data_IF_917191454552
#
_entry.id   IF_917191454552
#
_cell.length_a   1.000
_cell.length_b   1.000
_cell.length_c   1.000
_cell.angle_alpha   90.00
_cell.angle_beta   90.00
_cell.angle_gamma   90.00
#
_symmetry.space_group_name_H-M   'P 1'
#
loop_
_entity.id
_entity.type
_entity.pdbx_description
1 polymer ?
#
# COMPACT_ATOMS: atom_id res chain seq x y z
N UNK A 1 11.72 -22.13 3.99
CA UNK A 1 10.83 -21.06 3.32
C UNK A 1 9.84 -20.61 4.51
N UNK A 2 9.78 -19.34 4.84
CA UNK A 2 8.66 -18.75 5.79
C UNK A 2 7.50 -18.59 5.25
N UNK A 3 6.81 -18.25 6.08
CA UNK A 3 5.13 -17.55 5.38
C UNK A 3 5.45 -16.32 6.53
N UNK A 4 4.29 -15.33 5.47
CA UNK A 4 4.47 -13.93 5.71
C UNK A 4 2.61 -13.42 6.07
N UNK A 5 2.73 -13.13 6.93
CA UNK A 5 1.08 -12.47 7.47
C UNK A 5 1.05 -11.19 7.16
N UNK A 6 0.44 -10.80 5.75
CA UNK A 6 -0.31 -9.34 5.55
C UNK A 6 -1.25 -9.38 5.46
N UNK A 7 -1.78 -8.85 6.63
CA UNK A 7 -3.42 -8.68 7.11
C UNK A 7 -3.45 -7.39 6.01
N UNK A 8 -4.63 -7.10 5.79
CA UNK A 8 -5.42 -5.83 4.75
C UNK A 8 -5.82 -5.23 5.93
N UNK A 9 -5.36 -3.69 5.71
CA UNK A 9 -5.57 -2.96 6.60
C UNK A 9 -7.12 -2.26 6.05
N UNK A 10 -7.60 -2.60 5.09
CA UNK A 10 -9.15 -1.98 4.15
C UNK A 10 -10.03 -2.40 5.64
N UNK A 11 -9.98 -3.71 5.91
CA UNK A 11 -10.68 -4.37 6.94
C UNK A 11 -10.62 -3.49 8.23
N UNK A 12 -9.66 -2.50 8.83
CA UNK A 12 -9.35 -2.19 10.05
C UNK A 12 -10.56 -1.62 10.43
N UNK A 13 -10.99 -1.61 11.70
CA UNK A 13 -11.78 -0.24 12.56
C UNK A 13 -10.79 1.14 12.55
N UNK A 14 -11.35 2.35 11.43
CA UNK A 14 -10.91 3.41 10.54
C UNK A 14 -10.69 4.11 12.50
N UNK A 15 -11.91 3.64 13.49
CA UNK A 15 -11.96 4.61 14.16
C UNK A 15 -11.17 4.54 15.27
N UNK A 16 -10.47 3.13 15.12
CA UNK A 16 -9.38 3.20 16.24
C UNK A 16 -7.94 2.91 15.30
N UNK A 17 -7.41 3.39 14.11
CA UNK A 17 -6.90 2.66 13.80
C UNK A 17 -5.04 2.61 14.25
N UNK A 18 -4.82 3.39 15.30
CA UNK A 18 -3.63 2.96 16.10
C UNK A 18 -3.40 1.69 16.67
N UNK A 19 -4.92 2.26 17.73
CA UNK A 19 -4.99 0.51 17.93
C UNK A 19 -4.49 -0.91 17.35
N UNK A 20 -5.72 -0.59 16.63
CA UNK A 20 -5.54 -1.94 15.37
C UNK A 20 -4.11 -1.87 14.80
N UNK A 21 -3.53 -1.29 14.42
CA UNK A 21 -2.01 -1.48 14.43
C UNK A 21 -1.28 -2.29 15.19
N UNK A 22 -1.48 -1.59 16.27
CA UNK A 22 -0.26 -1.95 17.35
C UNK A 22 -1.24 -3.60 17.95
N UNK A 23 -2.43 -3.78 17.77
CA UNK A 23 -2.45 -5.08 18.12
C UNK A 23 -2.11 -6.10 17.34
N UNK A 24 -2.32 -6.00 15.78
CA UNK A 24 -1.93 -5.93 14.22
C UNK A 24 -0.23 -6.80 14.60
N UNK A 25 0.60 -6.07 15.22
CA UNK A 25 1.69 -5.86 15.27
C UNK A 25 2.00 -6.85 16.29
N UNK A 26 1.85 -6.53 17.78
CA UNK A 26 2.21 -7.63 18.71
C UNK A 26 1.57 -9.20 18.27
N UNK A 27 0.45 -9.04 17.46
CA UNK A 27 -0.16 -10.83 16.92
C UNK A 27 0.60 -11.08 16.18
N UNK A 28 1.87 -10.24 15.44
CA UNK A 28 3.05 -10.93 14.40
C UNK A 28 2.41 -10.74 13.07
N UNK A 29 1.96 -9.65 12.91
CA UNK A 29 2.04 -9.23 11.31
C UNK A 29 3.46 -8.59 10.88
N UNK A 30 3.66 -9.50 9.80
CA UNK A 30 4.75 -9.08 8.94
C UNK A 30 5.14 -7.68 8.53
N UNK A 31 3.51 -7.51 7.70
CA UNK A 31 3.20 -6.50 6.52
C UNK A 31 1.94 -6.62 6.70
N UNK A 32 1.70 -4.71 6.87
CA UNK A 32 0.58 -4.24 6.07
C UNK A 32 0.31 -3.98 4.67
N UNK A 33 -0.88 -4.78 4.54
CA UNK A 33 -1.30 -4.60 3.20
C UNK A 33 -2.32 -3.14 2.98
N UNK A 34 -1.91 -2.74 2.21
CA UNK A 34 -2.95 -1.51 2.27
C UNK A 34 -3.92 -1.16 0.26
N UNK A 35 -4.62 -1.83 0.36
CA UNK A 35 -5.92 -1.63 -1.13
C UNK A 35 -5.92 -0.25 -1.33
N UNK A 36 -5.24 0.31 -2.44
CA UNK A 36 -6.07 1.36 -2.90
C UNK A 36 -6.30 1.40 -4.43
N UNK A 37 -8.13 1.65 -4.12
CA UNK A 37 -8.56 1.74 -5.38
C UNK A 37 -9.61 3.09 -5.82
N UNK A 38 -10.32 3.17 -6.86
CA UNK A 38 -10.17 4.12 -7.60
C UNK A 38 -11.73 4.86 -7.99
N UNK A 39 -12.36 3.51 -7.92
CA UNK A 39 -13.40 3.62 -8.54
C UNK A 39 -13.59 3.73 -10.47
N UNK A 40 -12.35 3.83 -10.82
CA UNK A 40 -12.22 3.70 -12.27
C UNK A 40 -11.49 2.02 -13.05
N UNK A 41 -10.50 2.11 -12.26
CA UNK A 41 -9.68 0.21 -12.18
C UNK A 41 -10.83 -0.46 -11.88
N UNK A 42 -11.26 -0.19 -10.65
CA UNK A 42 -12.21 -1.06 -10.00
C UNK A 42 -13.27 -0.81 -9.86
N UNK A 43 -14.47 -1.71 -9.38
CA UNK A 43 -15.62 -1.09 -8.90
C UNK A 43 -16.44 -0.53 -7.76
N UNK A 44 -14.96 -0.12 -6.42
CA UNK A 44 -14.82 0.23 -5.11
C UNK A 44 -14.07 1.47 -5.62
N UNK A 45 -14.18 1.73 -4.10
CA UNK A 45 -13.44 2.63 -3.23
C UNK A 45 -12.49 1.95 -2.70
N UNK A 46 -10.77 2.11 -2.21
CA UNK A 46 -10.22 1.83 -1.16
C UNK A 46 -9.66 2.55 -0.33
N UNK A 47 -9.14 2.56 0.53
CA UNK A 47 -8.32 2.88 1.69
C UNK A 47 -7.58 4.88 0.72
N UNK A 48 -8.06 6.09 1.04
CA UNK A 48 -7.89 7.36 0.33
C UNK A 48 -6.15 7.27 1.27
N UNK A 49 -5.42 8.51 0.16
CA UNK A 49 -4.52 8.94 0.61
C UNK A 49 -3.70 9.09 2.14
N UNK A 50 -4.99 9.84 3.07
CA UNK A 50 -5.08 10.21 4.20
C UNK A 50 -4.73 9.05 4.64
N UNK A 51 -5.26 7.93 4.95
CA UNK A 51 -5.61 6.51 4.95
C UNK A 51 -4.10 5.94 4.98
N UNK A 52 -3.48 6.02 4.08
CA UNK A 52 -2.35 5.69 3.75
C UNK A 52 -1.21 6.12 4.55
N UNK A 53 -1.12 7.15 4.54
CA UNK A 53 -0.33 7.93 5.60
C UNK A 53 -0.07 8.09 6.72
N UNK A 54 -1.62 7.99 7.34
CA UNK A 54 -1.83 7.46 8.95
C UNK A 54 -0.99 6.54 9.14
N UNK A 55 -1.71 5.34 8.39
CA UNK A 55 -1.04 3.85 8.75
C UNK A 55 0.55 3.95 8.67
N UNK A 56 1.24 4.67 8.00
CA UNK A 56 2.35 4.79 7.76
C UNK A 56 3.33 5.38 8.80
N UNK A 57 2.44 6.37 9.35
CA UNK A 57 3.32 7.57 10.34
C UNK A 57 3.08 6.49 11.86
N UNK A 58 1.89 5.47 11.88
CA UNK A 58 2.16 4.58 13.42
C UNK A 58 2.14 3.55 13.34
N UNK A 59 2.53 2.49 11.62
CA UNK A 59 3.36 1.48 11.90
C UNK A 59 4.76 1.02 12.10
N UNK A 60 5.09 0.29 12.55
CA UNK A 60 6.74 -0.02 12.70
C UNK A 60 7.18 -1.02 11.56
N UNK A 61 6.37 -2.15 11.17
CA UNK A 61 6.48 -2.73 10.27
C UNK A 61 6.32 -2.69 9.16
N UNK A 62 7.03 -3.58 8.05
CA UNK A 62 6.67 -2.94 6.40
C UNK A 62 5.42 -2.64 6.28
N UNK A 63 5.53 -2.04 4.95
CA UNK A 63 3.74 -1.50 4.65
C UNK A 63 4.11 -1.75 3.04
N UNK A 64 3.36 -2.28 2.46
CA UNK A 64 2.79 -2.56 0.42
C UNK A 64 1.43 -2.32 0.30
N UNK A 65 2.22 -1.05 -0.56
CA UNK A 65 0.35 -0.38 -1.15
C UNK A 65 0.12 -0.88 -2.99
N UNK A 66 -1.23 -1.41 -2.85
CA UNK A 66 -1.53 -2.51 -3.93
C UNK A 66 -2.20 -1.19 -4.48
N UNK A 67 -1.78 -0.91 -5.63
CA UNK A 67 -2.70 0.10 -6.29
C UNK A 67 -3.03 -0.16 -7.48
N UNK A 68 -5.03 -0.41 -7.16
CA UNK A 68 -5.79 -0.59 -8.10
C UNK A 68 -6.47 0.53 -8.90
N UNK A 69 -5.41 1.24 -9.25
CA UNK A 69 -5.99 2.56 -9.77
C UNK A 69 -5.56 2.34 -11.44
N UNK A 70 -5.97 3.45 -12.30
CA UNK A 70 -5.55 3.63 -13.65
C UNK A 70 -4.41 4.37 -13.32
N UNK A 71 -3.47 4.32 -14.14
CA UNK A 71 -2.38 5.47 -14.66
C UNK A 71 -1.58 5.02 -13.07
N UNK A 72 -1.25 4.35 -12.39
CA UNK A 72 -0.33 4.47 -11.05
C UNK A 72 0.76 5.31 -11.46
N UNK A 73 1.54 5.38 -11.98
CA UNK A 73 2.79 5.69 -11.95
C UNK A 73 2.60 7.36 -11.63
N UNK A 74 1.35 8.25 -11.42
CA UNK A 74 1.41 9.34 -11.51
C UNK A 74 1.63 9.75 -10.02
N UNK A 75 1.35 8.03 -9.20
CA UNK A 75 0.86 8.27 -7.69
C UNK A 75 2.47 7.91 -6.85
N UNK A 76 3.31 7.03 -7.95
CA UNK A 76 4.40 6.31 -7.50
C UNK A 76 5.26 7.66 -6.34
N UNK A 77 5.33 8.45 -6.50
CA UNK A 77 6.02 9.56 -5.67
C UNK A 77 5.34 9.54 -4.56
N UNK A 78 3.89 10.38 -4.46
CA UNK A 78 3.59 9.90 -3.25
C UNK A 78 3.08 9.24 -2.45
N UNK A 79 2.86 7.97 -3.07
CA UNK A 79 3.37 7.06 -1.88
C UNK A 79 4.35 6.62 -1.11
N UNK A 80 5.44 6.81 -2.15
CA UNK A 80 6.99 6.52 -1.64
C UNK A 80 7.26 7.69 -0.88
N UNK A 81 6.75 8.74 -1.03
CA UNK A 81 6.95 9.55 0.12
C UNK A 81 6.27 9.55 2.22
N UNK A 82 5.78 8.82 2.06
CA UNK A 82 4.90 7.90 3.18
C UNK A 82 5.70 7.31 4.00
N UNK A 83 6.51 6.96 3.13
CA UNK A 83 7.01 5.83 3.73
C UNK A 83 7.37 3.73 3.85
N UNK A 84 5.89 3.88 2.56
CA UNK A 84 6.10 2.44 2.03
C UNK A 84 7.56 2.08 1.54
N UNK A 85 7.26 0.47 1.99
CA UNK A 85 8.29 -0.53 1.67
C UNK A 85 8.15 -0.59 -0.08
N UNK A 86 6.95 -1.55 -0.38
CA UNK A 86 6.71 -2.28 -1.33
C UNK A 86 5.35 -1.55 -2.11
N UNK A 87 5.45 -1.46 -3.65
CA UNK A 87 4.24 -0.73 -4.34
C UNK A 87 3.77 -1.91 -5.35
N UNK A 88 2.82 -2.58 -5.25
CA UNK A 88 2.76 -3.12 -6.65
C UNK A 88 1.56 -2.35 -7.62
N UNK A 89 1.46 -2.78 -8.60
CA UNK A 89 0.92 -2.57 -9.33
C UNK A 89 -0.18 -3.37 -10.64
N UNK A 90 -0.94 -2.94 -11.08
CA UNK A 90 -1.57 -4.05 -12.52
C UNK A 90 -0.68 -3.54 -13.93
N UNK A 91 -0.14 -4.17 -14.64
CA UNK A 91 0.10 -3.62 -15.69
C UNK A 91 -0.78 -3.21 -16.79
N UNK A 92 -1.97 -3.72 -17.02
CA UNK A 92 -2.84 -3.29 -17.56
C UNK A 92 -3.78 -1.67 -17.85
N UNK A 93 -2.87 -1.74 -16.12
CA UNK A 93 -3.98 -0.07 -15.29
C UNK A 93 -3.14 0.70 -15.77
N UNK A 94 -1.86 0.68 -16.82
CA UNK A 94 -1.10 2.10 -17.32
C UNK A 94 -1.08 1.86 -18.73
N UNK A 95 -0.32 2.83 -19.57
CA UNK A 95 0.61 2.63 -20.62
C UNK A 95 1.57 2.46 -20.46
N UNK A 96 2.25 2.34 -19.78
CA UNK A 96 4.28 2.06 -19.37
C UNK A 96 4.33 1.28 -18.19
N UNK A 97 4.22 -0.02 -18.21
CA UNK A 97 4.32 -0.71 -16.67
C UNK A 97 6.02 -1.24 -16.32
N UNK A 98 6.44 -1.05 -17.52
CA UNK A 98 7.93 -1.29 -17.14
C UNK A 98 8.41 0.07 -16.57
N UNK A 99 8.46 1.15 -17.48
CA UNK A 99 9.11 2.14 -16.84
C UNK A 99 8.28 2.81 -15.93
N UNK A 100 7.10 2.26 -14.86
CA UNK A 100 6.73 2.54 -13.90
C UNK A 100 7.15 1.56 -12.93
N UNK A 101 7.42 0.40 -13.35
CA UNK A 101 8.52 -0.89 -12.28
C UNK A 101 9.80 -0.23 -12.05
N UNK A 102 10.27 0.07 -13.14
CA UNK A 102 11.85 1.38 -12.98
C UNK A 102 11.57 1.98 -12.11
N UNK A 103 10.68 3.30 -11.86
CA UNK A 103 10.61 4.14 -11.14
C UNK A 103 10.47 4.02 -9.39
N UNK A 104 9.79 2.87 -9.46
CA UNK A 104 9.16 2.12 -8.24
C UNK A 104 10.98 1.69 -8.04
N UNK A 105 11.66 1.23 -8.06
CA UNK A 105 13.02 0.87 -8.18
C UNK A 105 13.76 1.74 -7.77
N UNK A 106 13.57 2.87 -9.20
CA UNK A 106 15.20 3.84 -8.50
C UNK A 106 14.59 4.95 -7.46
N UNK A 107 13.03 4.80 -6.35
CA UNK A 107 12.93 5.12 -5.34
C UNK A 107 13.68 4.66 -4.03
N UNK A 108 14.04 3.04 -4.18
CA UNK A 108 14.55 2.25 -3.55
C UNK A 108 13.38 1.46 -2.86
N UNK A 109 12.33 1.06 -3.42
CA UNK A 109 11.09 0.13 -3.07
C UNK A 109 11.39 -1.15 -3.87
N UNK A 110 10.39 -1.93 -3.38
CA UNK A 110 10.35 -3.25 -3.79
C UNK A 110 9.30 -3.18 -4.53
N UNK A 111 8.98 -3.64 -5.68
CA UNK A 111 7.53 -4.22 -6.30
C UNK A 111 7.29 -5.44 -7.02
#
# INVERSE_FOLDING_TARGET
MSIKLCPSMMCADFRNLEREIELLESAGADIFHLDVMDGQYVPNFGMGVQDIKAICQCATIKKEVHLMIENPVQYIELFASFGVDIIYIHPEAGYHPITTLQKIKELGLET
#
